data_IF_682938285068
#
_entry.id   IF_682938285068
#
_cell.length_a   1.000
_cell.length_b   1.000
_cell.length_c   1.000
_cell.angle_alpha   90.00
_cell.angle_beta   90.00
_cell.angle_gamma   90.00
#
_symmetry.space_group_name_H-M   'P 1'
#
loop_
_entity.id
_entity.type
_entity.pdbx_description
1 polymer ?
#
# COMPACT_ATOMS: atom_id res chain seq x y z
N UNK A 1 13.19 -0.11 13.55
CA UNK A 1 12.82 -1.54 13.78
C UNK A 1 12.57 -2.41 15.19
N UNK A 2 13.41 -1.86 15.42
CA UNK A 2 13.33 -2.86 17.19
C UNK A 2 11.54 -2.24 17.81
N UNK A 3 11.32 -1.11 17.23
CA UNK A 3 9.57 -0.67 17.60
C UNK A 3 8.64 -1.24 16.88
N UNK A 4 8.75 -2.13 15.92
CA UNK A 4 7.52 -2.72 14.80
C UNK A 4 7.75 -3.94 15.49
N UNK A 5 8.94 -4.49 15.90
CA UNK A 5 9.16 -6.31 16.16
C UNK A 5 9.87 -7.21 16.58
N UNK A 6 9.81 -7.64 17.57
CA UNK A 6 10.86 -8.44 18.97
C UNK A 6 11.72 -9.25 17.52
N UNK A 7 13.22 -8.93 17.56
CA UNK A 7 14.15 -9.32 16.88
C UNK A 7 14.17 -11.38 16.84
N UNK A 8 13.25 -11.96 17.94
CA UNK A 8 13.32 -13.15 17.57
C UNK A 8 12.45 -13.28 16.16
N UNK A 9 11.28 -12.85 16.10
CA UNK A 9 10.06 -13.10 15.06
C UNK A 9 10.87 -12.98 13.89
N UNK A 10 11.24 -11.87 13.45
CA UNK A 10 12.08 -11.28 12.25
C UNK A 10 13.43 -12.34 12.13
N UNK A 11 13.95 -12.64 12.60
CA UNK A 11 14.96 -13.71 12.20
C UNK A 11 14.47 -15.67 12.37
N UNK A 12 13.63 -15.62 12.54
CA UNK A 12 12.34 -16.58 11.91
C UNK A 12 11.98 -16.61 10.72
N UNK A 13 11.79 -15.46 9.75
CA UNK A 13 11.30 -14.85 8.70
C UNK A 13 12.25 -15.40 7.49
N UNK A 14 11.24 -16.42 6.32
CA UNK A 14 12.27 -16.56 5.20
C UNK A 14 12.90 -15.23 4.60
N UNK A 15 14.16 -15.82 3.81
CA UNK A 15 15.37 -14.32 3.71
C UNK A 15 14.83 -13.37 2.70
N UNK A 16 13.28 -13.67 1.97
CA UNK A 16 12.92 -12.91 0.44
C UNK A 16 12.41 -12.01 2.10
N UNK A 17 11.36 -12.31 2.66
CA UNK A 17 10.73 -11.56 3.43
C UNK A 17 11.47 -10.39 4.59
N UNK A 18 12.80 -11.10 4.96
CA UNK A 18 14.38 -10.65 6.10
C UNK A 18 14.78 -9.25 4.55
N UNK A 19 14.89 -9.62 4.16
CA UNK A 19 15.56 -8.75 2.39
C UNK A 19 14.50 -7.42 2.83
N UNK A 20 13.25 -7.96 1.73
CA UNK A 20 12.35 -6.73 2.03
C UNK A 20 11.97 -5.96 2.92
N UNK A 21 12.09 -6.40 4.14
CA UNK A 21 12.07 -5.62 5.40
C UNK A 21 13.28 -4.88 5.76
N UNK A 22 14.02 -5.03 5.36
CA UNK A 22 15.93 -4.67 5.02
C UNK A 22 15.58 -3.43 4.46
N UNK A 23 15.69 -3.50 3.46
CA UNK A 23 14.59 -2.95 2.15
C UNK A 23 13.70 -1.33 2.69
N UNK A 24 13.11 -1.57 3.32
CA UNK A 24 12.15 -1.22 4.06
C UNK A 24 12.51 0.43 5.06
N UNK A 25 12.79 -1.12 6.06
CA UNK A 25 13.80 -0.41 6.63
C UNK A 25 14.60 1.18 6.48
N UNK A 26 15.64 0.78 5.29
CA UNK A 26 16.54 1.58 4.88
C UNK A 26 15.91 2.38 4.30
N UNK A 27 14.97 2.33 3.52
CA UNK A 27 13.88 3.40 2.92
C UNK A 27 13.10 4.47 3.71
N UNK A 28 12.32 4.32 5.28
CA UNK A 28 12.19 4.65 5.95
C UNK A 28 13.12 5.69 7.04
N UNK A 29 14.41 5.09 7.02
CA UNK A 29 15.19 5.74 7.65
C UNK A 29 16.21 6.98 6.85
N UNK A 30 16.37 6.65 5.51
CA UNK A 30 16.48 8.16 4.68
C UNK A 30 15.05 8.84 4.37
N UNK A 31 13.74 8.81 4.23
CA UNK A 31 12.82 9.71 4.66
C UNK A 31 12.99 10.54 5.97
N UNK A 32 13.14 9.65 7.12
CA UNK A 32 13.18 10.42 8.27
C UNK A 32 14.41 11.42 8.20
N UNK A 33 14.93 11.04 7.60
CA UNK A 33 16.17 12.16 7.40
C UNK A 33 16.20 13.39 6.81
N UNK A 34 15.34 12.79 5.43
CA UNK A 34 15.28 13.69 4.81
C UNK A 34 13.72 14.56 5.77
N UNK A 35 13.00 14.04 6.60
CA UNK A 35 12.00 15.08 7.20
C UNK A 35 12.48 15.63 8.30
N UNK A 36 13.66 15.52 9.23
CA UNK A 36 14.10 16.09 9.83
C UNK A 36 14.14 17.66 9.81
N UNK A 37 13.55 18.10 11.02
CA UNK A 37 13.52 19.94 11.15
C UNK A 37 14.96 20.19 10.97
N UNK A 38 14.52 21.23 10.19
CA UNK A 38 15.82 22.29 10.21
C UNK A 38 16.38 23.34 10.87
N UNK A 39 17.37 23.61 11.36
CA UNK A 39 17.80 24.56 12.31
C UNK A 39 17.19 25.53 12.09
N UNK A 40 16.64 26.86 13.30
CA UNK A 40 15.87 27.91 12.91
C UNK A 40 16.56 29.32 11.96
N UNK A 41 17.89 28.60 12.38
CA UNK A 41 18.89 29.88 11.35
C UNK A 41 18.11 29.87 9.74
N UNK A 42 18.13 28.59 9.15
CA UNK A 42 17.36 28.20 7.74
C UNK A 42 16.47 29.09 7.23
N UNK A 43 15.35 28.84 8.75
CA UNK A 43 14.44 29.78 8.44
C UNK A 43 14.22 31.23 8.58
N UNK A 44 15.47 31.47 9.08
CA UNK A 44 15.62 33.42 9.20
C UNK A 44 16.27 33.38 8.18
N UNK A 45 17.35 32.86 7.17
CA UNK A 45 17.99 32.90 6.29
C UNK A 45 16.76 32.64 4.82
N UNK A 46 16.14 32.35 5.03
CA UNK A 46 14.43 32.35 3.81
C UNK A 46 13.67 33.25 3.90
N UNK A 47 13.42 33.48 5.66
CA UNK A 47 12.94 34.52 5.43
C UNK A 47 13.07 36.43 4.71
N UNK A 48 14.52 36.17 5.48
CA UNK A 48 15.30 37.25 4.83
C UNK A 48 15.65 37.55 3.49
N UNK A 49 15.35 36.49 2.80
CA UNK A 49 15.94 36.29 1.07
C UNK A 49 14.58 36.64 0.55
N UNK A 50 13.57 36.10 0.97
CA UNK A 50 12.19 36.35 -0.03
C UNK A 50 11.70 37.98 0.57
N UNK A 51 12.11 38.55 1.75
CA UNK A 51 11.60 39.84 2.25
C UNK A 51 12.58 41.05 1.74
N UNK A 52 14.03 40.44 0.71
CA UNK A 52 15.21 41.56 0.34
C UNK A 52 14.21 41.53 -1.37
N UNK A 53 13.49 40.75 -1.73
CA UNK A 53 13.48 40.43 -3.41
C UNK A 53 11.76 40.90 -3.67
N UNK A 54 10.79 40.10 -2.59
CA UNK A 54 9.24 40.57 -2.77
C UNK A 54 9.51 41.90 -1.58
N UNK A 55 7.57 42.66 -1.88
CA UNK A 55 7.48 43.86 -1.67
C UNK A 55 7.17 43.07 -0.07
N UNK A 56 6.45 43.84 0.75
CA UNK A 56 6.13 43.96 2.33
C UNK A 56 4.80 43.63 1.97
N UNK A 57 4.12 42.71 2.43
CA UNK A 57 2.69 42.59 2.39
C UNK A 57 2.07 44.22 3.16
N UNK A 58 0.75 44.81 2.59
CA UNK A 58 0.45 45.91 2.96
C UNK A 58 -0.13 45.53 4.46
N UNK A 59 -0.09 46.31 5.72
CA UNK A 59 -0.42 46.00 6.96
C UNK A 59 0.13 45.32 7.73
N UNK A 60 1.02 44.21 7.55
CA UNK A 60 1.61 43.59 8.20
C UNK A 60 2.84 43.98 8.82
N UNK A 61 3.46 44.36 9.84
CA UNK A 61 4.66 44.23 10.66
C UNK A 61 5.31 43.23 10.57
N UNK A 62 6.89 43.59 10.19
CA UNK A 62 7.93 43.24 9.50
C UNK A 62 8.30 42.26 11.08
N UNK A 63 8.34 42.83 12.33
CA UNK A 63 8.51 41.88 13.80
C UNK A 63 7.62 40.77 13.93
N UNK A 64 6.57 41.15 13.60
CA UNK A 64 4.98 39.81 13.54
C UNK A 64 5.63 39.07 12.48
N UNK A 65 4.94 39.42 11.26
CA UNK A 65 6.35 38.20 10.18
C UNK A 65 7.16 37.38 10.86
N UNK A 66 8.36 38.02 11.52
CA UNK A 66 9.45 36.73 11.86
C UNK A 66 9.15 35.92 12.97
N UNK A 67 8.39 36.16 13.69
CA UNK A 67 7.52 35.48 15.01
C UNK A 67 7.00 34.28 14.36
N UNK A 68 5.84 34.84 13.46
CA UNK A 68 5.04 33.56 13.12
C UNK A 68 5.71 32.98 11.85
N UNK A 69 6.37 33.37 10.78
CA UNK A 69 7.24 32.39 9.82
C UNK A 69 7.80 31.73 10.80
N UNK A 70 8.88 31.68 11.17
CA UNK A 70 9.39 30.98 12.05
C UNK A 70 8.55 29.95 12.93
N UNK A 71 7.32 30.02 13.50
CA UNK A 71 6.68 29.25 14.68
C UNK A 71 5.75 28.39 13.15
N UNK A 72 5.41 28.85 12.11
CA UNK A 72 4.77 28.50 10.72
C UNK A 72 6.01 26.85 10.36
N UNK A 73 6.93 27.53 10.42
CA UNK A 73 7.94 27.00 9.41
C UNK A 73 9.35 25.90 10.97
N UNK A 74 8.72 25.69 11.59
CA UNK A 74 9.15 24.81 12.83
C UNK A 74 9.69 23.66 12.74
N UNK A 75 8.34 23.03 11.99
CA UNK A 75 8.66 21.45 11.91
C UNK A 75 9.06 20.84 10.65
N UNK A 76 9.07 22.04 9.86
CA UNK A 76 9.87 22.28 7.96
C UNK A 76 11.23 21.35 7.95
N UNK A 77 11.73 20.61 6.93
CA UNK A 77 13.18 20.48 7.02
C UNK A 77 14.09 21.85 6.49
N UNK A 78 14.96 21.75 6.67
CA UNK A 78 15.96 23.07 5.93
C UNK A 78 15.53 22.98 4.01
N UNK A 79 15.98 21.98 3.45
CA UNK A 79 15.58 21.74 2.16
C UNK A 79 14.66 22.16 1.89
N UNK A 80 13.44 22.09 2.52
CA UNK A 80 12.41 21.98 2.14
C UNK A 80 12.03 23.54 2.09
N UNK A 81 12.11 24.66 3.26
CA UNK A 81 12.74 25.35 3.27
C UNK A 81 12.77 26.62 2.54
N UNK A 82 14.12 26.13 2.00
CA UNK A 82 14.74 27.02 0.63
C UNK A 82 13.99 26.60 -0.36
N UNK A 83 13.43 25.27 -1.19
CA UNK A 83 13.28 25.28 -1.99
C UNK A 83 11.73 25.80 -2.17
N UNK A 84 10.79 26.38 -1.33
CA UNK A 84 9.88 26.63 -1.33
C UNK A 84 10.11 28.13 -1.37
N UNK A 85 11.04 28.52 -0.55
CA UNK A 85 11.11 30.12 -0.77
C UNK A 85 11.84 30.28 -2.30
N UNK A 86 12.36 29.08 -3.22
CA UNK A 86 12.92 29.38 -4.39
C UNK A 86 11.38 29.57 -5.71
N UNK A 87 10.66 28.36 -5.02
CA UNK A 87 9.29 28.86 -6.02
C UNK A 87 8.96 29.50 -5.83
N UNK A 88 8.67 30.73 -4.70
CA UNK A 88 7.95 31.84 -4.41
C UNK A 88 8.93 32.94 -5.02
N UNK A 89 9.70 33.23 -5.14
CA UNK A 89 11.09 33.45 -5.85
C UNK A 89 11.40 33.62 -7.07
N UNK A 90 10.86 32.63 -7.49
CA UNK A 90 10.75 31.95 -9.43
C UNK A 90 9.11 32.21 -10.26
N UNK A 91 8.78 32.11 -8.76
CA UNK A 91 6.87 32.86 -9.31
C UNK A 91 6.50 30.96 -10.12
N UNK A 92 6.62 30.43 -9.58
CA UNK A 92 6.59 28.73 -9.55
C UNK A 92 4.87 28.40 -8.65
N UNK A 93 4.74 28.98 -7.52
CA UNK A 93 2.83 29.27 -6.69
C UNK A 93 2.11 29.29 -7.14
N UNK A 94 1.50 28.53 -7.86
CA UNK A 94 -0.27 28.86 -8.25
C UNK A 94 -0.95 30.22 -7.50
N UNK A 95 -1.35 30.98 -8.23
CA UNK A 95 -2.35 32.00 -7.43
C UNK A 95 -1.50 33.27 -6.97
N UNK A 96 -0.23 33.11 -6.84
CA UNK A 96 0.75 34.16 -6.57
C UNK A 96 1.40 35.10 -7.60
N UNK A 97 1.21 36.27 -6.95
CA UNK A 97 0.90 37.22 -8.08
C UNK A 97 3.30 37.32 -8.28
N UNK A 98 3.79 37.13 -7.00
CA UNK A 98 5.36 37.34 -6.76
C UNK A 98 5.67 38.60 -7.12
N UNK A 99 4.53 39.67 -6.32
CA UNK A 99 5.04 41.00 -6.15
C UNK A 99 4.94 40.87 -4.81
N UNK A 100 4.80 40.29 -3.87
CA UNK A 100 4.41 40.56 -2.55
C UNK A 100 5.01 39.65 -1.78
N UNK A 101 5.46 39.34 -0.44
CA UNK A 101 5.81 38.15 0.11
C UNK A 101 4.85 37.43 0.74
N UNK A 102 4.47 36.32 0.22
CA UNK A 102 3.80 35.26 0.82
C UNK A 102 3.14 35.64 2.27
N UNK A 103 2.16 35.53 2.51
CA UNK A 103 1.50 35.50 3.87
C UNK A 103 2.40 33.48 4.77
N UNK A 104 3.03 33.81 5.88
CA UNK A 104 3.40 32.53 6.75
C UNK A 104 2.41 31.21 6.60
N UNK A 105 0.86 31.47 6.46
CA UNK A 105 0.44 30.39 6.61
C UNK A 105 0.10 30.13 4.82
N UNK A 106 0.55 30.43 3.96
CA UNK A 106 0.50 30.34 2.38
C UNK A 106 2.06 29.80 2.16
N UNK A 107 3.27 30.26 2.83
CA UNK A 107 4.43 29.94 2.86
C UNK A 107 4.65 28.56 2.95
N UNK A 108 4.37 28.27 4.29
CA UNK A 108 3.69 26.91 5.17
C UNK A 108 2.94 25.99 4.49
N UNK A 109 2.36 26.43 4.24
CA UNK A 109 1.23 25.51 3.24
C UNK A 109 2.27 25.06 2.17
N UNK A 110 2.40 25.63 0.70
CA UNK A 110 2.99 25.42 0.31
C UNK A 110 4.58 24.55 0.64
N UNK A 111 5.10 24.69 1.28
CA UNK A 111 6.39 23.73 1.96
C UNK A 111 5.38 22.31 2.30
N UNK A 112 4.94 22.55 3.10
CA UNK A 112 4.11 21.50 3.71
C UNK A 112 3.71 20.54 2.48
N UNK A 113 3.04 21.08 1.60
CA UNK A 113 2.93 20.81 -0.16
C UNK A 113 3.87 19.62 -0.73
N UNK A 114 5.61 20.34 -0.57
CA UNK A 114 6.42 19.62 -0.97
C UNK A 114 6.69 18.85 -0.27
N UNK A 115 7.06 18.22 1.34
CA UNK A 115 6.90 17.54 2.05
C UNK A 115 5.63 16.00 1.30
N UNK A 116 4.71 16.36 1.25
CA UNK A 116 3.20 15.77 1.02
C UNK A 116 4.15 14.00 0.63
N UNK A 117 4.67 13.90 -0.31
CA UNK A 117 5.03 12.99 -1.04
C UNK A 117 5.82 11.78 0.02
N UNK A 118 6.42 12.68 0.47
CA UNK A 118 7.58 11.48 1.42
C UNK A 118 7.05 11.39 2.70
N UNK A 119 5.99 12.76 3.46
CA UNK A 119 5.35 11.34 4.47
C UNK A 119 4.46 10.33 4.11
N UNK A 120 3.72 10.70 2.95
CA UNK A 120 2.77 9.65 2.47
C UNK A 120 3.65 8.53 1.97
N UNK A 121 4.57 8.26 1.38
CA UNK A 121 5.32 7.38 1.04
C UNK A 121 6.18 6.70 2.72
N UNK A 122 6.43 7.46 3.65
CA UNK A 122 6.78 7.07 4.88
C UNK A 122 5.42 5.85 5.00
N UNK A 123 4.37 6.60 5.45
CA UNK A 123 3.25 5.50 5.95
C UNK A 123 2.58 4.37 5.00
N UNK A 124 3.04 4.65 3.96
CA UNK A 124 2.80 3.16 3.07
C UNK A 124 3.99 2.36 3.03
N UNK A 125 5.40 2.79 3.57
CA UNK A 125 6.01 1.95 4.10
C UNK A 125 5.70 1.29 4.96
N UNK A 126 5.44 1.83 6.35
CA UNK A 126 4.52 1.40 7.35
C UNK A 126 3.50 0.03 7.01
N UNK A 127 3.02 0.63 6.42
CA UNK A 127 2.06 -0.12 6.15
C UNK A 127 1.91 -1.86 5.34
N UNK A 128 3.24 -1.26 4.57
CA UNK A 128 3.83 -2.48 3.89
C UNK A 128 4.61 -3.32 4.44
N UNK A 129 4.99 -3.25 5.97
CA UNK A 129 5.95 -3.36 6.62
C UNK A 129 4.83 -4.63 7.86
N UNK A 130 3.80 -3.94 8.03
CA UNK A 130 2.94 -4.95 9.13
C UNK A 130 2.42 -5.68 7.83
N UNK A 131 2.01 -5.92 6.49
CA UNK A 131 1.04 -6.83 5.62
C UNK A 131 2.26 -7.56 5.53
N UNK A 132 3.72 -7.34 5.31
CA UNK A 132 4.86 -8.24 4.83
C UNK A 132 4.92 -9.33 6.32
N UNK A 133 4.80 -9.53 7.36
CA UNK A 133 4.80 -9.72 8.49
C UNK A 133 3.21 -11.33 8.27
N UNK A 134 1.67 -10.84 8.19
CA UNK A 134 1.03 -11.20 7.15
C UNK A 134 1.08 -11.96 6.71
N UNK A 135 1.91 -11.55 5.51
CA UNK A 135 2.15 -12.69 4.39
C UNK A 135 2.55 -13.63 4.58
N UNK A 136 4.26 -13.68 5.04
CA UNK A 136 4.91 -14.84 6.00
C UNK A 136 4.32 -15.97 6.90
N UNK A 137 3.47 -15.49 7.74
CA UNK A 137 2.71 -16.25 8.81
C UNK A 137 1.81 -16.88 7.73
N UNK A 138 1.17 -16.33 6.46
CA UNK A 138 -0.05 -17.32 5.62
C UNK A 138 1.16 -18.46 4.68
N UNK A 139 1.96 -17.67 4.26
CA UNK A 139 2.82 -18.89 3.59
C UNK A 139 3.58 -19.57 4.27
N UNK A 140 3.99 -19.57 5.59
CA UNK A 140 4.15 -20.76 6.61
C UNK A 140 3.58 -21.82 6.73
N UNK A 141 1.94 -21.51 7.36
CA UNK A 141 0.53 -21.97 7.24
C UNK A 141 0.43 -22.74 6.04
N UNK A 142 1.10 -21.95 4.86
CA UNK A 142 0.50 -22.82 2.88
C UNK A 142 1.62 -24.06 3.02
N UNK A 143 2.65 -23.47 3.48
CA UNK A 143 3.67 -24.53 3.31
C UNK A 143 3.36 -26.27 4.22
N UNK A 144 3.02 -25.35 5.67
CA UNK A 144 2.51 -26.63 6.79
C UNK A 144 1.57 -27.68 5.50
N UNK A 145 0.86 -27.00 5.63
CA UNK A 145 -0.97 -27.94 4.72
C UNK A 145 -0.32 -28.27 3.00
N UNK A 146 0.14 -27.67 2.70
CA UNK A 146 1.61 -28.61 1.66
C UNK A 146 1.97 -29.42 2.07
N UNK A 147 2.47 -29.77 3.06
CA UNK A 147 3.64 -30.70 3.27
C UNK A 147 2.63 -31.64 4.31
N UNK A 148 1.32 -31.40 4.95
CA UNK A 148 0.31 -32.64 5.30
C UNK A 148 -0.35 -33.00 4.36
N UNK A 149 -0.50 -32.24 3.35
CA UNK A 149 -0.88 -32.88 2.05
C UNK A 149 0.05 -33.98 1.25
N UNK A 150 1.08 -33.33 1.27
CA UNK A 150 2.33 -34.73 0.44
C UNK A 150 2.21 -35.59 1.17
N UNK A 151 1.76 -36.15 2.48
CA UNK A 151 1.74 -36.92 3.20
C UNK A 151 0.57 -38.37 2.81
N UNK A 152 1.10 -39.40 2.28
CA UNK A 152 0.36 -40.36 1.52
C UNK A 152 -0.85 -40.70 2.40
N UNK A 153 -0.56 -40.76 3.84
CA UNK A 153 -1.58 -40.99 4.71
C UNK A 153 -2.29 -40.39 4.91
N UNK A 154 -2.28 -38.78 5.20
CA UNK A 154 -3.02 -37.84 4.88
C UNK A 154 -4.59 -37.85 4.19
N UNK A 155 -3.97 -38.35 2.62
CA UNK A 155 -4.51 -38.25 1.55
C UNK A 155 -5.47 -38.88 1.50
N UNK A 156 -5.08 -40.14 1.85
CA UNK A 156 -6.34 -42.02 2.32
C UNK A 156 -7.05 -41.63 2.97
N UNK A 157 -6.94 -40.54 4.45
CA UNK A 157 -7.69 -40.11 5.16
C UNK A 157 -8.76 -38.95 4.43
N UNK A 158 -8.48 -38.11 3.99
CA UNK A 158 -9.13 -37.44 3.26
C UNK A 158 -9.93 -37.84 2.09
N UNK A 159 -9.77 -38.65 1.40
CA UNK A 159 -10.56 -39.39 0.36
C UNK A 159 -11.83 -40.23 1.29
N UNK A 160 -11.46 -40.97 2.13
CA UNK A 160 -12.29 -41.53 3.18
C UNK A 160 -13.42 -40.67 3.78
N UNK A 161 -12.60 -39.62 3.91
CA UNK A 161 -13.63 -38.50 4.24
C UNK A 161 -14.55 -38.17 3.53
N UNK A 162 -14.06 -37.85 2.23
CA UNK A 162 -14.63 -36.95 1.17
C UNK A 162 -15.67 -38.06 0.83
N UNK A 163 -15.56 -39.17 0.40
CA UNK A 163 -16.29 -40.79 0.50
C UNK A 163 -17.25 -40.82 1.40
N UNK A 164 -17.22 -40.68 2.66
CA UNK A 164 -18.40 -40.64 3.98
C UNK A 164 -18.87 -39.68 3.57
N UNK A 165 -18.63 -37.93 3.24
CA UNK A 165 -19.57 -37.06 3.26
C UNK A 165 -20.44 -37.32 2.18
N UNK A 166 -19.72 -37.69 0.87
CA UNK A 166 -20.00 -38.05 -0.63
C UNK A 166 -21.57 -39.29 0.15
N UNK A 167 -21.44 -40.32 0.66
CA UNK A 167 -22.36 -40.98 0.42
C UNK A 167 -23.43 -40.67 0.88
N UNK A 168 -24.19 -39.86 1.54
CA UNK A 168 -25.61 -38.94 2.18
C UNK A 168 -25.64 -38.00 0.85
N UNK A 169 -24.84 -37.61 0.06
CA UNK A 169 -25.16 -36.34 -0.83
C UNK A 169 -25.83 -37.11 -2.03
N UNK A 170 -27.26 -36.56 -2.31
CA UNK A 170 -27.89 -37.00 -3.51
C UNK A 170 -26.95 -37.18 -4.75
N UNK A 171 -26.63 -38.26 -5.09
CA UNK A 171 -26.04 -38.45 -6.60
C UNK A 171 -27.17 -37.63 -8.00
N UNK A 172 -26.63 -36.06 -8.28
CA UNK A 172 -27.44 -35.68 -9.38
C UNK A 172 -27.33 -36.75 -10.34
N UNK A 173 -28.07 -37.78 -10.28
CA UNK A 173 -28.79 -38.71 -11.32
C UNK A 173 -29.16 -37.88 -12.35
N UNK A 174 -28.61 -36.82 -13.27
CA UNK A 174 -28.62 -37.24 -14.87
C UNK A 174 -29.89 -37.96 -15.16
N UNK A 175 -29.75 -38.78 -15.11
CA UNK A 175 -30.82 -39.88 -15.65
C UNK A 175 -32.13 -40.07 -14.83
N UNK A 176 -32.87 -39.12 -15.08
CA UNK A 176 -34.03 -39.24 -15.08
C UNK A 176 -34.58 -39.21 -16.45
N UNK A 177 -34.77 -40.55 -16.39
CA UNK A 177 -36.30 -40.41 -17.71
C UNK A 177 -37.43 -40.09 -17.20
N UNK A 178 -38.34 -39.48 -18.62
CA UNK A 178 -39.62 -39.03 -18.33
C UNK A 178 -40.03 -40.31 -18.82
N UNK A 179 -41.12 -40.29 -17.62
CA UNK A 179 -42.42 -41.55 -17.89
C UNK A 179 -43.32 -41.39 -19.46
N UNK A 180 -42.73 -42.40 -19.95
CA UNK A 180 -43.41 -42.45 -21.70
C UNK A 180 -42.32 -41.79 -22.74
N UNK A 181 -40.69 -41.67 -22.50
CA UNK A 181 -40.08 -41.86 -23.59
C UNK A 181 -39.56 -43.31 -23.71
N UNK A 182 -39.34 -43.71 -25.12
CA UNK A 182 -38.90 -45.20 -26.09
C UNK A 182 -36.94 -44.48 -25.66
N UNK A 183 -36.31 -45.77 -25.96
CA UNK A 183 -35.01 -45.94 -25.93
C UNK A 183 -34.19 -45.09 -26.58
N UNK A 184 -35.11 -44.95 -28.13
CA UNK A 184 -34.57 -44.01 -29.10
C UNK A 184 -34.29 -42.66 -28.94
N UNK A 185 -35.83 -42.25 -28.36
CA UNK A 185 -36.21 -40.74 -28.09
C UNK A 185 -35.08 -40.10 -27.09
N UNK A 186 -34.83 -40.91 -25.88
CA UNK A 186 -34.30 -41.36 -24.70
C UNK A 186 -32.71 -40.90 -25.76
N UNK A 187 -32.15 -41.43 -26.55
CA UNK A 187 -31.02 -41.39 -27.19
C UNK A 187 -30.69 -40.12 -28.38
N UNK A 188 -31.32 -39.47 -28.80
CA UNK A 188 -32.06 -37.93 -29.50
C UNK A 188 -31.65 -37.28 -28.16
N UNK A 189 -32.20 -37.34 -27.26
CA UNK A 189 -32.40 -36.32 -26.05
C UNK A 189 -31.19 -36.26 -25.56
N UNK A 190 -30.43 -37.56 -25.03
CA UNK A 190 -29.11 -37.61 -23.96
C UNK A 190 -27.71 -37.11 -25.67
N UNK A 191 -28.18 -36.94 -26.74
CA UNK A 191 -27.09 -36.68 -27.54
C UNK A 191 -27.23 -35.24 -28.06
N UNK A 192 -28.83 -34.52 -27.75
CA UNK A 192 -28.67 -33.26 -27.62
C UNK A 192 -28.48 -32.27 -26.07
N UNK A 193 -28.63 -33.47 -25.26
CA UNK A 193 -27.90 -32.65 -23.76
C UNK A 193 -26.27 -32.48 -23.83
N UNK A 194 -25.70 -31.23 -24.14
CA UNK A 194 -24.65 -30.43 -24.34
C UNK A 194 -24.14 -30.89 -23.04
N UNK A 195 -23.05 -31.81 -22.73
CA UNK A 195 -21.74 -31.48 -21.69
C UNK A 195 -21.74 -30.73 -20.91
N UNK A 196 -22.37 -30.43 -19.64
CA UNK A 196 -22.02 -29.09 -18.88
C UNK A 196 -20.70 -28.66 -19.10
N UNK A 197 -20.50 -26.93 -19.55
CA UNK A 197 -19.25 -26.51 -20.09
C UNK A 197 -18.81 -26.52 -18.29
N UNK A 198 -17.46 -27.46 -17.93
CA UNK A 198 -16.63 -26.98 -17.29
C UNK A 198 -16.82 -25.81 -16.32
N UNK A 199 -17.22 -25.62 -15.14
CA UNK A 199 -17.22 -24.52 -14.78
C UNK A 199 -16.13 -23.33 -14.84
N UNK A 200 -16.28 -22.86 -15.50
CA UNK A 200 -14.91 -21.84 -16.20
C UNK A 200 -14.36 -21.09 -15.05
N UNK A 201 -13.46 -21.21 -14.15
CA UNK A 201 -12.94 -20.68 -13.09
C UNK A 201 -12.94 -19.35 -13.68
N UNK A 202 -13.73 -18.66 -12.90
CA UNK A 202 -13.42 -16.57 -13.03
C UNK A 202 -12.07 -16.26 -12.10
N UNK A 203 -11.24 -17.07 -11.63
CA UNK A 203 -10.17 -17.03 -10.26
C UNK A 203 -9.15 -15.58 -11.52
N UNK A 204 -9.30 -16.48 -12.87
CA UNK A 204 -8.53 -14.87 -13.54
C UNK A 204 -8.75 -14.02 -14.03
N UNK A 205 -10.33 -13.97 -14.01
CA UNK A 205 -10.67 -12.61 -13.81
C UNK A 205 -10.84 -11.61 -12.75
N UNK A 206 -11.10 -12.47 -11.40
CA UNK A 206 -10.71 -11.72 -10.21
C UNK A 206 -9.47 -10.68 -10.11
N UNK A 207 -9.85 -9.64 -8.76
CA UNK A 207 -8.49 -9.09 -8.81
C UNK A 207 -7.40 -9.94 -7.89
N UNK A 208 -7.53 -10.99 -7.39
CA UNK A 208 -6.64 -11.48 -6.75
C UNK A 208 -5.74 -12.43 -8.02
N UNK A 209 -6.14 -12.47 -9.34
CA UNK A 209 -5.26 -12.99 -10.15
C UNK A 209 -4.31 -11.98 -11.14
N UNK A 210 -4.92 -10.72 -11.10
CA UNK A 210 -4.30 -9.50 -11.64
C UNK A 210 -2.91 -8.83 -10.59
N UNK A 211 -2.88 -9.41 -9.60
CA UNK A 211 -2.31 -8.91 -8.74
C UNK A 211 -0.59 -9.68 -8.70
N UNK A 212 -0.98 -11.24 -9.16
CA UNK A 212 0.41 -11.88 -8.89
C UNK A 212 1.64 -11.64 -9.99
N UNK A 213 2.62 -11.44 -9.41
CA UNK A 213 3.73 -10.77 -10.77
C UNK A 213 4.12 -12.48 -11.20
N UNK A 214 4.15 -12.41 -12.66
CA UNK A 214 4.35 -13.70 -13.22
C UNK A 214 6.21 -14.29 -13.17
#
# INVERSE_FOLDING_TARGET
>A
MHDLVSKDIFDRLPEQYRRRARQIAARVAEIDRLLEPGKPIAVRDAALRICGQLRPQPEIKVDEFAAEFRAACADLPEWVVSEAANDYLAGRVENHTGQFVPTCAEFARHARSIVRPFAAERAGLRNEAERLFQRAEDDRRRELIAIERADPSVRKRVAAMVRKAKAGAAVISTDHRHAGTDDETQARLDAMKRRPAEPKSKISQSRIAKGAPR
#
